data_IF_409853302837
#
_entry.id   IF_409853302837
#
_cell.length_a   1.000
_cell.length_b   1.000
_cell.length_c   1.000
_cell.angle_alpha   90.00
_cell.angle_beta   90.00
_cell.angle_gamma   90.00
#
_symmetry.space_group_name_H-M   'P 1'
#
loop_
_entity.id
_entity.type
_entity.pdbx_description
1 polymer ?
#
# COMPACT_ATOMS: atom_id res chain seq x y z
N UNK A 1 17.65 8.28 -19.38
CA UNK A 1 17.54 9.60 -18.55
C UNK A 1 17.69 9.06 -17.30
N UNK A 2 18.09 9.64 -15.96
CA UNK A 2 18.02 9.37 -15.10
C UNK A 2 17.35 9.82 -13.82
N UNK A 3 16.41 9.41 -13.33
CA UNK A 3 15.03 9.98 -12.39
C UNK A 3 15.83 9.43 -10.72
N UNK A 4 16.55 10.37 -10.22
CA UNK A 4 16.41 10.26 -8.62
C UNK A 4 15.17 10.68 -7.79
N UNK A 5 14.79 9.37 -6.96
CA UNK A 5 14.09 9.49 -6.14
C UNK A 5 14.13 9.80 -4.28
N UNK A 6 13.38 9.65 -3.40
CA UNK A 6 13.72 9.63 -2.43
C UNK A 6 13.67 8.57 -1.27
N UNK A 7 13.03 7.58 -1.70
CA UNK A 7 12.81 6.41 -1.99
C UNK A 7 12.23 5.56 -2.77
N UNK A 8 12.60 4.12 -2.51
CA UNK A 8 11.98 2.53 -3.72
C UNK A 8 11.45 1.73 -2.90
N UNK A 9 10.06 1.50 -2.94
CA UNK A 9 9.20 0.31 -2.58
C UNK A 9 9.28 -0.58 -3.41
N UNK A 10 9.68 -1.83 -2.99
CA UNK A 10 9.67 -3.23 -3.69
C UNK A 10 8.05 -4.13 -3.02
N UNK A 11 7.72 -4.30 -4.07
CA UNK A 11 6.23 -5.39 -3.50
C UNK A 11 4.93 -3.86 -3.18
N UNK A 12 3.76 -4.41 -3.69
CA UNK A 12 2.76 -3.35 -3.44
C UNK A 12 1.47 -4.22 -2.55
N UNK A 13 1.94 -4.38 -1.58
CA UNK A 13 1.05 -5.48 -0.41
C UNK A 13 0.38 -4.16 0.40
N UNK A 14 -0.84 -4.38 1.20
CA UNK A 14 -1.28 -2.88 1.69
C UNK A 14 -0.77 -2.67 2.81
N UNK A 15 0.72 -2.62 3.01
CA UNK A 15 1.59 -1.91 3.34
C UNK A 15 2.12 -0.97 2.94
N UNK A 16 2.99 -1.55 1.29
CA UNK A 16 3.42 -0.65 0.58
C UNK A 16 2.74 0.55 0.09
N UNK A 17 1.72 0.13 -0.43
CA UNK A 17 0.20 0.58 -0.77
C UNK A 17 -0.35 1.56 0.33
N UNK A 18 -0.30 1.20 1.63
CA UNK A 18 -0.35 2.68 2.67
C UNK A 18 0.60 3.71 2.41
N UNK A 19 1.75 3.21 2.87
CA UNK A 19 2.81 4.22 2.27
C UNK A 19 2.82 4.93 1.21
N UNK A 20 2.62 4.47 0.33
CA UNK A 20 1.92 5.06 -1.47
C UNK A 20 1.08 6.08 -1.11
N UNK A 21 -0.72 5.31 -0.59
CA UNK A 21 -1.28 6.32 -0.51
C UNK A 21 -0.71 7.73 0.21
N UNK A 22 -0.39 7.33 1.58
CA UNK A 22 0.35 8.70 2.55
C UNK A 22 1.12 9.48 2.01
N UNK A 23 2.12 9.54 0.96
CA UNK A 23 3.58 9.91 0.35
C UNK A 23 2.89 10.46 -0.77
N UNK A 24 2.19 9.90 -2.00
CA UNK A 24 1.12 11.03 -2.85
C UNK A 24 0.68 12.22 -2.58
N UNK A 25 0.36 12.25 -1.11
CA UNK A 25 0.00 13.67 -0.30
C UNK A 25 0.92 14.92 -0.35
N UNK A 26 1.97 14.41 -0.84
CA UNK A 26 3.17 14.99 -0.40
C UNK A 26 4.22 15.66 -1.14
N UNK A 27 3.66 16.69 -1.69
CA UNK A 27 4.81 17.27 -3.34
C UNK A 27 6.07 17.33 -3.28
N UNK A 28 6.25 17.52 -2.10
CA UNK A 28 7.71 17.14 -1.61
C UNK A 28 8.77 16.07 -2.08
N UNK A 29 7.73 14.88 -1.70
CA UNK A 29 8.54 13.24 -1.97
C UNK A 29 8.42 12.87 -2.71
N UNK A 30 9.58 12.64 -3.51
CA UNK A 30 9.35 11.63 -4.99
C UNK A 30 9.66 10.58 -4.61
N UNK A 31 8.44 9.59 -4.90
CA UNK A 31 8.33 8.09 -4.38
C UNK A 31 8.42 6.95 -5.52
N UNK A 32 8.44 5.69 -5.55
CA UNK A 32 8.22 4.55 -6.46
C UNK A 32 7.90 3.38 -5.75
N UNK A 33 7.11 2.61 -6.40
CA UNK A 33 6.80 1.41 -5.35
C UNK A 33 6.29 -0.04 -6.72
N UNK A 34 7.55 -0.65 -7.09
CA UNK A 34 7.12 -1.50 -7.90
C UNK A 34 6.88 -3.07 -7.66
N UNK A 35 6.10 -3.64 -8.96
CA UNK A 35 5.87 -4.70 -8.24
C UNK A 35 5.34 -5.63 -9.52
N UNK A 36 5.93 -7.03 -9.75
CA UNK A 36 5.76 -7.68 -10.59
C UNK A 36 4.69 -8.27 -10.92
N UNK A 37 3.47 -8.14 -9.97
CA UNK A 37 2.03 -8.53 -10.48
C UNK A 37 1.67 -7.72 -12.15
N UNK A 38 0.51 -8.11 -12.63
CA UNK A 38 0.06 -6.92 -13.60
C UNK A 38 -0.91 -5.93 -12.99
N UNK A 39 -1.46 -6.25 -11.81
CA UNK A 39 -2.32 -5.65 -11.13
C UNK A 39 -2.20 -5.71 -9.75
N UNK A 40 -3.01 -4.65 -8.99
CA UNK A 40 -2.50 -5.14 -7.19
C UNK A 40 -3.97 -5.97 -7.25
N UNK A 41 -3.72 -7.07 -6.32
CA UNK A 41 -3.69 -8.41 -5.95
C UNK A 41 -3.77 -8.68 -4.42
N UNK A 42 -4.38 -8.64 -3.47
CA UNK A 42 -4.25 -9.01 -2.16
C UNK A 42 -5.02 -10.42 -2.13
N UNK A 43 -4.11 -11.42 -2.13
CA UNK A 43 -4.99 -12.77 -1.70
C UNK A 43 -5.95 -13.56 -2.52
N UNK A 44 -5.33 -13.86 -3.84
CA UNK A 44 -6.63 -14.25 -4.93
C UNK A 44 -6.77 -15.53 -4.45
N UNK A 45 -6.06 -16.13 -3.94
CA UNK A 45 -6.41 -17.57 -3.53
C UNK A 45 -6.78 -18.14 -2.21
N UNK A 46 -7.27 -16.88 -1.05
CA UNK A 46 -7.52 -17.06 0.06
C UNK A 46 -9.02 -15.90 0.43
N UNK A 47 -9.47 -16.02 -0.52
CA UNK A 47 -11.38 -15.35 -0.40
C UNK A 47 -12.31 -16.41 -0.47
N UNK A 48 -12.53 -17.12 0.77
CA UNK A 48 -13.24 -17.55 0.94
C UNK A 48 -14.74 -17.21 1.26
N UNK A 49 -15.97 -17.91 0.88
CA UNK A 49 -16.76 -16.85 1.10
C UNK A 49 -17.28 -16.83 2.81
N UNK A 50 -17.83 -15.40 2.81
CA UNK A 50 -18.30 -14.97 3.92
C UNK A 50 -17.38 -14.57 5.22
N UNK A 51 -15.71 -14.61 4.77
CA UNK A 51 -14.69 -13.84 5.68
C UNK A 51 -14.34 -12.70 5.69
N UNK A 52 -14.28 -12.24 6.80
CA UNK A 52 -14.30 -10.85 7.48
C UNK A 52 -12.95 -10.74 7.87
N UNK A 53 -12.82 -9.15 7.76
CA UNK A 53 -11.51 -8.54 8.49
C UNK A 53 -11.42 -8.97 9.80
N UNK A 54 -10.26 -9.08 10.74
CA UNK A 54 -10.33 -8.79 11.90
C UNK A 54 -10.32 -7.96 12.76
N UNK A 55 -9.84 -6.69 11.91
CA UNK A 55 -10.11 -5.21 12.00
C UNK A 55 -11.04 -4.67 11.91
N UNK A 56 -11.09 -3.61 12.47
CA UNK A 56 -11.92 -2.82 12.21
C UNK A 56 -12.15 -1.66 11.10
N UNK A 57 -12.95 -1.43 10.28
CA UNK A 57 -12.73 -0.86 9.11
C UNK A 57 -11.71 0.41 9.39
N UNK A 58 -11.70 1.06 10.13
CA UNK A 58 -10.63 2.19 10.50
C UNK A 58 -9.41 1.75 10.43
N UNK A 59 -8.87 0.94 10.41
CA UNK A 59 -7.58 0.29 10.43
C UNK A 59 -7.84 0.03 9.14
N UNK A 60 -7.69 0.83 8.65
CA UNK A 60 -7.40 1.01 6.51
C UNK A 60 -6.08 1.64 6.43
N UNK A 61 -6.13 1.90 4.81
CA UNK A 61 -4.63 2.37 4.80
C UNK A 61 -3.93 3.43 5.33
N UNK A 62 -4.95 4.87 5.81
CA UNK A 62 -4.33 6.03 6.05
C UNK A 62 -5.28 6.85 6.82
N UNK A 63 -6.30 6.74 7.17
CA UNK A 63 -7.15 6.50 8.77
C UNK A 63 -6.65 7.14 9.75
N UNK A 64 -5.62 6.16 10.37
CA UNK A 64 -5.36 6.30 11.55
C UNK A 64 -3.81 7.75 11.40
N UNK A 65 -3.48 7.78 10.19
CA UNK A 65 -2.37 8.67 10.34
C UNK A 65 -2.90 10.13 9.64
N UNK A 66 -4.17 10.10 8.71
CA UNK A 66 -4.47 10.94 7.85
C UNK A 66 -5.58 11.02 7.48
N UNK A 67 -6.55 11.14 8.40
CA UNK A 67 -8.10 10.62 8.34
C UNK A 67 -8.94 11.37 7.07
N UNK A 68 -8.17 12.58 6.65
CA UNK A 68 -8.67 13.38 5.36
C UNK A 68 -8.33 12.95 4.25
N UNK A 69 -7.40 12.06 4.63
CA UNK A 69 -6.70 11.28 3.05
C UNK A 69 -7.93 10.68 1.84
N UNK A 70 -7.51 11.04 0.92
CA UNK A 70 -8.19 10.45 -0.32
C UNK A 70 -8.34 8.82 -0.30
N UNK A 71 -7.42 8.41 -0.37
CA UNK A 71 -7.87 6.73 -0.11
C UNK A 71 -8.10 6.10 1.25
N UNK A 72 -8.60 6.94 2.26
CA UNK A 72 -9.45 6.51 3.82
C UNK A 72 -10.80 5.20 2.65
N UNK A 73 -11.15 4.58 3.75
CA UNK A 73 -12.21 3.13 3.35
C UNK A 73 -13.47 3.98 3.50
N UNK A 74 -13.14 4.91 4.18
CA UNK A 74 -14.35 5.91 4.82
C UNK A 74 -15.02 6.54 3.33
N UNK A 75 -14.10 7.38 2.58
CA UNK A 75 -14.17 7.67 1.42
C UNK A 75 -14.63 6.75 -0.02
N UNK A 76 -13.94 5.63 0.29
CA UNK A 76 -14.35 4.44 -0.78
C UNK A 76 -15.47 4.33 -0.55
N UNK A 77 -16.14 4.02 0.70
CA UNK A 77 -17.99 4.02 0.92
C UNK A 77 -18.55 5.25 0.02
N UNK A 78 -18.04 6.14 0.12
CA UNK A 78 -19.03 7.33 -0.49
C UNK A 78 -18.95 7.21 -1.70
N UNK A 79 -17.36 7.01 -2.34
CA UNK A 79 -17.26 7.18 -3.60
C UNK A 79 -18.74 6.02 -4.57
N UNK A 80 -18.17 4.79 -3.83
CA UNK A 80 -19.14 3.93 -4.45
C UNK A 80 -20.70 4.07 -3.87
N UNK A 81 -21.37 4.61 -2.75
CA UNK A 81 -22.68 4.90 -2.49
C UNK A 81 -22.76 3.83 -1.81
N UNK A 82 -21.95 3.19 -1.00
CA UNK A 82 -22.36 1.90 0.36
C UNK A 82 -22.43 2.73 1.54
N UNK A 83 -21.57 3.91 2.10
CA UNK A 83 -21.58 4.13 2.90
C UNK A 83 -22.78 4.31 4.20
N UNK A 84 -23.73 5.02 3.79
CA UNK A 84 -25.19 4.53 4.62
C UNK A 84 -25.55 3.45 4.89
N UNK A 85 -25.31 2.48 3.67
CA UNK A 85 -26.00 0.79 3.83
C UNK A 85 -24.84 0.06 4.73
N UNK A 86 -23.08 0.77 4.79
CA UNK A 86 -22.56 0.23 5.42
C UNK A 86 -22.79 0.48 7.18
N UNK A 87 -23.43 1.66 7.35
CA UNK A 87 -23.82 2.57 8.44
C UNK A 87 -25.15 1.08 8.83
N UNK A 88 -25.52 1.21 7.87
CA UNK A 88 -27.14 0.53 8.77
C UNK A 88 -27.18 -1.10 8.76
N UNK A 89 -25.49 -1.72 8.37
CA UNK A 89 -25.45 -3.17 8.80
C UNK A 89 -24.72 -3.23 9.97
N UNK A 90 -24.54 -2.36 10.88
CA UNK A 90 -23.62 -2.33 12.12
C UNK A 90 -23.01 -3.07 11.97
N UNK A 91 -22.26 -3.71 10.74
CA UNK A 91 -20.69 -4.27 11.13
C UNK A 91 -19.64 -3.48 11.25
N UNK A 92 -19.01 -3.96 12.22
CA UNK A 92 -17.46 -3.23 12.70
C UNK A 92 -16.53 -3.94 12.25
N UNK A 93 -16.83 -4.52 11.07
CA UNK A 93 -15.47 -5.76 10.56
C UNK A 93 -16.12 -5.65 9.16
N UNK A 94 -15.34 -5.62 7.56
CA UNK A 94 -15.45 -5.38 6.36
C UNK A 94 -15.47 -6.81 5.93
N UNK A 95 -16.48 -7.35 4.79
CA UNK A 95 -15.37 -8.66 4.30
C UNK A 95 -14.43 -8.79 3.18
N UNK A 96 -13.95 -9.51 3.36
CA UNK A 96 -11.86 -10.07 2.65
C UNK A 96 -12.56 -9.32 1.25
N UNK A 97 -13.72 -9.82 0.61
CA UNK A 97 -13.82 -9.14 -0.82
C UNK A 97 -13.73 -7.63 -0.97
N UNK A 98 -14.68 -6.67 -0.28
CA UNK A 98 -14.91 -5.62 0.19
C UNK A 98 -13.80 -4.96 0.49
N UNK A 99 -12.94 -5.19 1.28
CA UNK A 99 -11.55 -4.69 1.81
C UNK A 99 -10.58 -5.24 0.39
N UNK A 100 -10.25 -5.84 -0.03
CA UNK A 100 -9.86 -6.20 -1.28
C UNK A 100 -9.89 -5.43 -2.65
N UNK A 101 -11.09 -5.32 -2.66
CA UNK A 101 -11.84 -4.21 -3.87
C UNK A 101 -11.37 -2.55 -3.50
N UNK A 102 -11.72 -2.27 -2.17
CA UNK A 102 -11.28 -1.29 -1.68
C UNK A 102 -9.49 -1.12 -2.18
N UNK A 103 -8.74 -2.05 -1.92
CA UNK A 103 -7.10 -1.78 -1.60
C UNK A 103 -7.21 -1.64 -2.93
N UNK A 104 -7.85 -2.45 -3.69
CA UNK A 104 -8.01 -2.46 -5.74
C UNK A 104 -8.06 -0.95 -5.62
N UNK A 105 -8.95 -0.51 -5.71
CA UNK A 105 -9.58 0.85 -6.19
C UNK A 105 -8.54 2.03 -5.73
N UNK A 106 -7.75 1.96 -4.37
CA UNK A 106 -7.20 2.70 -4.05
C UNK A 106 -5.53 2.77 -4.56
N UNK A 107 -4.96 1.71 -5.50
CA UNK A 107 -4.42 1.26 -6.58
C UNK A 107 -4.42 2.01 -7.39
N UNK A 108 -5.65 2.14 -8.25
CA UNK A 108 -6.23 2.49 -9.23
C UNK A 108 -5.39 3.93 -9.88
N UNK A 109 -5.75 5.15 -8.60
CA UNK A 109 -5.69 6.56 -8.75
C UNK A 109 -4.02 6.47 -8.51
N UNK A 110 -3.48 5.83 -8.52
CA UNK A 110 -2.04 6.89 -7.49
C UNK A 110 -1.32 6.63 -9.20
N UNK A 111 -0.12 7.25 -8.80
CA UNK A 111 0.66 7.61 -9.87
C UNK A 111 2.13 7.25 -9.07
N UNK A 112 2.32 6.34 -8.25
CA UNK A 112 3.41 6.67 -7.92
C UNK A 112 3.80 5.20 -7.78
N UNK A 113 2.54 3.83 -8.38
CA UNK A 113 2.90 2.56 -8.22
C UNK A 113 2.91 1.91 -9.91
N UNK A 114 4.25 1.15 -10.31
CA UNK A 114 4.69 0.64 -11.17
C UNK A 114 4.27 -0.87 -11.10
N UNK A 115 3.37 -1.63 -11.67
CA UNK A 115 2.79 -3.08 -11.78
C UNK A 115 3.72 -3.89 -13.18
N UNK A 116 3.84 -4.71 -13.16
CA UNK A 116 4.56 -5.15 -13.95
C UNK A 116 6.10 -5.08 -14.09
N UNK A 117 6.88 -4.81 -13.26
CA UNK A 117 8.01 -4.30 -12.94
C UNK A 117 8.57 -5.04 -11.91
N UNK A 118 9.45 -6.10 -12.57
CA UNK A 118 10.45 -7.22 -11.64
C UNK A 118 11.51 -6.28 -11.44
N UNK A 119 11.41 -6.20 -9.98
CA UNK A 119 13.20 -5.38 -9.51
C UNK A 119 13.68 -6.81 -9.14
N UNK A 120 15.26 -6.73 -10.10
CA UNK A 120 15.47 -7.92 -10.17
C UNK A 120 17.32 -8.33 -9.20
N UNK A 121 17.65 -6.95 -9.28
CA UNK A 121 19.23 -6.51 -8.68
C UNK A 121 18.71 -4.66 -8.04
N UNK A 122 19.40 -4.92 -6.59
CA UNK A 122 19.34 -3.50 -5.77
C UNK A 122 20.88 -3.36 -5.38
N UNK A 123 22.07 -2.32 -5.75
CA UNK A 123 22.99 -2.36 -6.22
C UNK A 123 23.22 -1.16 -5.39
N UNK A 124 23.82 -0.89 -3.96
CA UNK A 124 24.54 -0.16 -3.22
C UNK A 124 25.83 0.85 -3.69
N UNK A 125 25.71 1.95 -3.94
CA UNK A 125 26.74 2.96 -4.45
C UNK A 125 27.09 3.56 -2.93
N UNK A 126 28.09 4.35 -2.67
CA UNK A 126 28.45 4.84 -1.43
C UNK A 126 27.71 5.88 -1.04
N UNK A 127 26.63 6.91 -1.93
CA UNK A 127 25.60 7.36 -1.51
C UNK A 127 24.25 7.17 -2.11
N UNK A 128 24.17 6.75 -2.58
CA UNK A 128 22.87 6.09 -3.77
C UNK A 128 22.84 4.64 -3.89
N UNK A 129 21.15 4.19 -3.75
CA UNK A 129 20.76 2.39 -4.39
C UNK A 129 20.75 2.73 -5.50
N UNK A 130 20.77 1.89 -6.39
CA UNK A 130 20.85 1.49 -8.15
C UNK A 130 19.62 0.40 -7.92
N UNK A 131 18.41 0.53 -8.55
CA UNK A 131 17.56 -0.36 -8.65
C UNK A 131 17.50 -0.81 -10.21
N UNK A 132 17.68 -2.01 -10.58
CA UNK A 132 16.92 -2.10 -11.76
C UNK A 132 16.68 -3.33 -11.65
N UNK A 133 15.40 -3.69 -12.89
CA UNK A 133 14.75 -4.42 -13.56
C UNK A 133 14.38 -5.11 -14.64
N UNK A 134 13.96 -5.97 -15.41
CA UNK A 134 13.87 -6.62 -16.70
C UNK A 134 13.01 -5.78 -17.61
N UNK A 135 12.15 -5.23 -17.03
CA UNK A 135 11.33 -4.30 -17.87
C UNK A 135 11.80 -3.07 -18.75
N UNK A 136 13.00 -2.56 -17.66
CA UNK A 136 13.12 -0.94 -18.42
C UNK A 136 14.54 -0.65 -18.22
N UNK A 137 15.20 0.01 -19.56
CA UNK A 137 16.24 0.08 -19.58
C UNK A 137 16.49 1.32 -18.71
N UNK A 138 17.03 1.89 -17.44
CA UNK A 138 16.88 2.42 -16.63
C UNK A 138 17.38 2.30 -15.40
N UNK A 139 18.48 2.92 -14.49
CA UNK A 139 18.86 2.43 -13.06
C UNK A 139 18.25 3.79 -12.77
N UNK A 140 17.31 3.30 -11.38
CA UNK A 140 16.72 4.18 -10.50
C UNK A 140 17.34 4.72 -9.22
N UNK A 141 18.12 6.08 -8.73
CA UNK A 141 18.76 6.04 -8.01
C UNK A 141 18.14 6.31 -6.34
N UNK A 142 18.29 5.88 -5.54
CA UNK A 142 17.66 6.07 -4.42
C UNK A 142 18.33 6.34 -3.20
N UNK A 143 18.48 7.64 -2.44
CA UNK A 143 20.10 7.86 -1.60
C UNK A 143 19.41 7.14 -0.41
N UNK A 144 18.16 6.18 -0.37
CA UNK A 144 18.24 5.32 1.14
C UNK A 144 17.35 4.40 0.83
N UNK A 145 17.64 2.57 0.90
CA UNK A 145 16.96 1.82 0.77
C UNK A 145 16.79 1.63 2.17
N UNK A 146 15.14 1.36 2.51
CA UNK A 146 14.98 1.35 4.19
C UNK A 146 14.65 -0.13 4.18
N UNK A 147 15.87 -1.08 4.31
CA UNK A 147 15.44 -2.46 4.77
C UNK A 147 14.16 -2.00 6.43
N UNK A 148 13.33 -3.07 5.91
CA UNK A 148 12.04 -2.71 6.54
C UNK A 148 11.69 -2.94 8.18
N UNK A 149 13.54 -2.66 9.01
CA UNK A 149 13.47 -3.09 10.21
C UNK A 149 14.28 -2.12 10.91
N UNK A 150 13.80 -0.97 11.31
CA UNK A 150 14.54 -0.08 12.47
C UNK A 150 14.35 1.37 12.52
N UNK A 151 13.06 1.89 13.80
CA UNK A 151 12.95 2.89 14.01
C UNK A 151 12.64 4.24 12.85
N UNK A 152 11.26 4.64 13.00
CA UNK A 152 10.41 5.66 12.89
C UNK A 152 9.16 5.90 13.64
N UNK A 153 8.81 6.51 14.53
CA UNK A 153 7.76 6.53 15.75
C UNK A 153 6.43 6.46 14.61
N UNK A 154 6.42 6.85 13.28
CA UNK A 154 5.19 6.64 12.41
C UNK A 154 4.97 4.52 11.98
N UNK A 155 5.83 3.97 12.18
CA UNK A 155 6.24 2.80 11.57
C UNK A 155 5.95 1.80 13.00
N UNK A 156 5.78 2.60 14.26
CA UNK A 156 5.07 2.02 15.21
C UNK A 156 3.88 1.67 15.32
N UNK A 157 2.96 3.28 14.75
CA UNK A 157 1.80 3.07 14.27
C UNK A 157 0.98 1.52 13.58
N UNK A 158 1.67 2.04 12.73
CA UNK A 158 1.85 1.24 11.32
C UNK A 158 1.74 -0.10 11.22
N UNK A 159 2.82 -0.70 12.01
CA UNK A 159 2.97 -2.12 13.01
C UNK A 159 2.08 -2.44 13.79
N UNK A 160 1.52 -2.17 15.00
CA UNK A 160 0.44 -2.32 15.55
C UNK A 160 -1.14 -1.86 14.69
N UNK A 161 -0.91 -1.32 14.05
CA UNK A 161 -2.33 -1.35 13.37
C UNK A 161 -2.79 -2.61 12.17
N UNK A 162 -1.54 -3.18 11.79
CA UNK A 162 -1.18 -4.00 10.84
C UNK A 162 -0.63 -5.61 10.97
N UNK A 163 0.21 -5.73 12.18
CA UNK A 163 0.12 -7.12 12.56
C UNK A 163 -1.34 -7.59 12.72
N UNK A 164 -1.85 -7.22 13.20
CA UNK A 164 -3.33 -7.66 12.85
C UNK A 164 -4.35 -7.99 11.79
N UNK A 165 -4.05 -7.49 10.70
CA UNK A 165 -4.24 -7.47 9.39
C UNK A 165 -3.81 -8.92 8.34
N UNK A 166 -2.67 -9.45 8.95
CA UNK A 166 -1.67 -10.69 7.96
C UNK A 166 -1.70 -11.67 8.62
N UNK A 167 -1.66 -12.18 10.05
CA UNK A 167 -1.58 -13.11 10.67
C UNK A 167 -2.88 -13.30 12.11
N UNK A 168 -3.96 -13.58 12.00
CA UNK A 168 -4.06 -15.11 11.51
C UNK A 168 -5.66 -16.02 11.84
N UNK A 169 -5.50 -16.52 10.25
CA UNK A 169 -6.54 -17.70 10.33
C UNK A 169 -6.44 -18.70 11.40
N UNK A 170 -7.61 -18.87 12.11
CA UNK A 170 -7.60 -19.76 13.25
C UNK A 170 -9.04 -20.55 12.92
#
# INVERSE_FOLDING_TARGET
>A
MKKSVDFIGVGTGPFNLSIAALSHQIEELDCLFFDEHPHFSWHPGMLVPDCHMQTVFLKDLVSAVAPTNPYSFVNYLVKHKKFYRFLTSRLRTVSREEFSDYLRWAAEDMNNLYFSHTVENIDFDKKTSIVSGANQPGRIFCPQYLPWYRKTTLFTTLCEAYDTILFPCQ
#
